data_IF_986468514473
#
_entry.id   IF_986468514473
#
_cell.length_a   1.000
_cell.length_b   1.000
_cell.length_c   1.000
_cell.angle_alpha   90.00
_cell.angle_beta   90.00
_cell.angle_gamma   90.00
#
_symmetry.space_group_name_H-M   'P 1'
#
loop_
_entity.id
_entity.type
_entity.pdbx_description
1 polymer ?
#
# COMPACT_ATOMS: atom_id res chain seq x y z
N UNK A 1 1.09 -19.48 -19.51
CA UNK A 1 0.72 -18.75 -18.60
C UNK A 1 0.29 -19.20 -17.31
N UNK A 2 0.58 -19.15 -16.25
CA UNK A 2 0.55 -20.11 -14.84
C UNK A 2 -0.68 -19.42 -14.22
N UNK A 3 -1.74 -20.22 -14.04
CA UNK A 3 -2.92 -19.90 -13.26
C UNK A 3 -2.66 -20.07 -11.91
N UNK A 4 -2.61 -20.17 -10.78
CA UNK A 4 -2.90 -20.33 -9.06
C UNK A 4 -4.03 -20.36 -8.68
N UNK A 5 -4.56 -21.26 -8.31
CA UNK A 5 -6.32 -21.50 -7.68
C UNK A 5 -6.01 -21.61 -5.95
N UNK A 6 -7.19 -20.84 -5.83
CA UNK A 6 -7.46 -20.61 -4.13
C UNK A 6 -7.40 -22.61 -3.71
N UNK A 7 -8.01 -23.19 -4.03
CA UNK A 7 -8.23 -24.37 -3.36
C UNK A 7 -6.94 -24.87 -3.21
N UNK A 8 -5.68 -24.63 -3.61
CA UNK A 8 -4.40 -24.87 -3.72
C UNK A 8 -3.76 -24.76 -2.20
N UNK A 9 -4.62 -23.39 -1.90
CA UNK A 9 -4.37 -22.53 -0.34
C UNK A 9 -5.21 -23.28 0.57
N UNK A 10 -6.23 -23.61 0.79
CA UNK A 10 -7.23 -24.17 1.81
C UNK A 10 -7.46 -25.36 1.81
N UNK A 11 -6.75 -26.42 1.06
CA UNK A 11 -6.81 -27.71 1.16
C UNK A 11 -8.14 -28.24 2.08
N UNK A 12 -7.63 -27.08 3.49
CA UNK A 12 -8.12 -28.03 5.32
C UNK A 12 -8.82 -27.15 5.37
N UNK A 13 -9.23 -25.99 4.98
CA UNK A 13 -10.08 -24.85 5.55
C UNK A 13 -11.16 -24.64 4.95
N UNK A 14 -12.43 -24.49 5.59
CA UNK A 14 -13.70 -23.94 5.09
C UNK A 14 -13.73 -22.16 5.00
N UNK A 15 -12.71 -21.88 5.34
CA UNK A 15 -12.58 -20.62 5.01
C UNK A 15 -11.46 -19.99 4.08
N UNK A 16 -12.32 -19.67 2.69
CA UNK A 16 -11.36 -19.25 1.58
C UNK A 16 -10.93 -17.69 1.89
N UNK A 17 -9.58 -17.89 3.03
CA UNK A 17 -8.78 -17.01 3.15
C UNK A 17 -7.29 -17.91 3.25
N UNK A 18 -6.28 -17.20 2.87
CA UNK A 18 -5.00 -17.66 3.34
C UNK A 18 -3.70 -16.27 3.17
N UNK A 19 -2.46 -16.73 4.41
CA UNK A 19 -2.00 -15.60 4.57
C UNK A 19 -0.55 -16.50 4.08
N UNK A 20 0.11 -15.95 3.29
CA UNK A 20 1.15 -16.12 2.52
C UNK A 20 2.57 -15.42 3.12
N UNK A 21 3.74 -15.57 3.54
CA UNK A 21 4.60 -14.89 3.78
C UNK A 21 5.73 -15.60 2.78
N UNK A 22 6.16 -14.39 1.85
CA UNK A 22 6.85 -14.61 0.62
C UNK A 22 8.29 -14.31 1.17
N UNK A 23 9.70 -15.39 1.33
CA UNK A 23 10.80 -14.48 1.77
C UNK A 23 11.46 -13.91 1.19
N UNK A 24 11.79 -14.38 -0.05
CA UNK A 24 12.12 -13.18 -1.34
C UNK A 24 11.16 -14.01 -2.14
N UNK A 25 10.53 -12.61 -2.69
CA UNK A 25 9.87 -12.56 -4.56
C UNK A 25 11.49 -12.46 -5.45
N UNK A 26 11.77 -13.04 -5.71
CA UNK A 26 12.67 -13.05 -7.40
C UNK A 26 11.73 -12.56 -8.17
N UNK A 27 12.50 -11.93 -9.42
CA UNK A 27 11.72 -11.95 -10.49
C UNK A 27 10.59 -13.46 -10.74
N UNK A 28 9.28 -12.39 -11.12
CA UNK A 28 8.42 -13.38 -11.17
C UNK A 28 7.80 -13.65 -12.91
N UNK A 29 7.42 -14.36 -13.16
CA UNK A 29 6.91 -14.33 -14.55
C UNK A 29 5.80 -14.42 -14.90
N UNK A 30 5.30 -13.59 -15.91
CA UNK A 30 3.92 -13.11 -16.16
C UNK A 30 2.20 -14.44 -15.14
N UNK A 31 1.91 -14.09 -14.21
CA UNK A 31 0.70 -15.38 -13.68
C UNK A 31 -0.48 -14.81 -13.46
N UNK A 32 -1.76 -15.66 -13.68
CA UNK A 32 -2.67 -15.11 -12.89
C UNK A 32 -3.33 -15.60 -11.98
N UNK A 33 -4.25 -15.62 -11.26
CA UNK A 33 -5.05 -16.58 -10.04
C UNK A 33 -6.29 -16.19 -10.12
N UNK A 34 -7.45 -17.46 -9.35
CA UNK A 34 -8.83 -16.96 -9.23
C UNK A 34 -9.17 -16.49 -8.21
N UNK A 35 -7.97 -15.84 -7.34
CA UNK A 35 -8.56 -14.98 -5.55
C UNK A 35 -8.45 -13.75 -5.86
N UNK A 36 -8.63 -12.84 -4.78
CA UNK A 36 -8.08 -11.53 -4.65
C UNK A 36 -6.91 -12.01 -3.54
N UNK A 37 -5.74 -10.87 -4.43
CA UNK A 37 -4.37 -10.97 -3.55
C UNK A 37 -4.30 -9.81 -3.22
N UNK A 38 -3.94 -9.74 -1.78
CA UNK A 38 -3.78 -7.99 -1.21
C UNK A 38 -2.65 -8.23 -0.86
N UNK A 39 -1.41 -7.35 -1.49
CA UNK A 39 0.19 -7.51 -1.55
C UNK A 39 0.58 -6.41 -0.08
N UNK A 40 0.96 -6.87 1.21
CA UNK A 40 1.48 -5.92 2.08
C UNK A 40 3.44 -5.81 1.54
N UNK A 41 3.75 -5.16 1.33
CA UNK A 41 5.67 -4.99 0.94
C UNK A 41 6.51 -4.70 2.14
N UNK A 42 6.93 -6.18 2.88
CA UNK A 42 7.47 -5.96 4.58
C UNK A 42 8.61 -5.20 3.98
N UNK A 43 9.34 -5.52 3.21
CA UNK A 43 10.96 -5.33 2.93
C UNK A 43 11.62 -5.11 1.05
N UNK A 44 12.15 -4.10 0.85
CA UNK A 44 12.84 -4.25 -0.24
C UNK A 44 12.26 -3.40 -1.27
N UNK A 45 12.35 -3.59 -2.24
CA UNK A 45 11.86 -3.01 -3.67
C UNK A 45 11.57 -3.98 -4.81
N UNK A 46 10.50 -3.81 -5.39
CA UNK A 46 10.57 -4.16 -6.82
C UNK A 46 9.84 -3.50 -7.88
N UNK A 47 9.59 -4.27 -8.98
CA UNK A 47 8.90 -3.30 -10.12
C UNK A 47 7.34 -4.07 -10.29
N UNK A 48 6.15 -3.63 -9.98
CA UNK A 48 5.08 -4.82 -10.34
C UNK A 48 4.69 -4.40 -11.97
N UNK A 49 4.28 -5.36 -12.48
CA UNK A 49 3.86 -5.07 -13.56
C UNK A 49 2.35 -6.02 -13.84
N UNK A 50 1.88 -5.02 -14.79
CA UNK A 50 0.39 -5.33 -14.82
C UNK A 50 0.69 -6.06 -16.43
N UNK A 51 0.15 -7.09 -16.44
CA UNK A 51 -0.12 -7.53 -18.57
C UNK A 51 -1.68 -7.69 -18.60
N UNK A 52 -2.09 -7.63 -20.31
CA UNK A 52 -3.22 -7.88 -20.74
C UNK A 52 -2.52 -9.63 -20.45
N UNK A 53 -3.90 -10.13 -21.05
CA UNK A 53 -3.56 -11.66 -21.53
C UNK A 53 -3.30 -12.16 -22.76
N UNK A 54 -3.23 -11.32 -23.83
CA UNK A 54 -1.80 -11.59 -24.52
C UNK A 54 -0.74 -11.31 -24.05
N UNK A 55 -0.39 -10.91 -22.63
CA UNK A 55 1.25 -10.71 -22.63
C UNK A 55 1.53 -9.22 -22.71
N UNK A 56 0.94 -8.69 -22.96
CA UNK A 56 1.64 -7.17 -23.47
C UNK A 56 1.26 -6.46 -22.03
N UNK A 57 1.99 -5.83 -21.68
CA UNK A 57 2.16 -4.78 -19.93
C UNK A 57 1.32 -3.44 -20.79
N UNK A 58 1.08 -3.48 -19.60
CA UNK A 58 -0.07 -2.56 -19.55
C UNK A 58 0.56 -1.29 -19.19
N UNK A 59 0.65 -1.54 -17.44
CA UNK A 59 1.19 -1.09 -16.55
C UNK A 59 2.78 -1.08 -15.93
N UNK A 60 3.54 -0.76 -15.27
CA UNK A 60 4.89 -0.95 -14.36
C UNK A 60 4.79 0.41 -13.80
N UNK A 61 4.83 -0.27 -12.32
CA UNK A 61 4.71 0.66 -11.35
C UNK A 61 5.54 0.02 -9.82
N UNK A 62 6.69 0.84 -9.43
CA UNK A 62 7.85 0.61 -7.84
C UNK A 62 7.17 0.94 -7.21
N UNK A 63 6.93 -0.41 -6.40
CA UNK A 63 6.85 -0.69 -4.86
C UNK A 63 7.92 -1.08 -3.96
N UNK A 64 7.74 -0.33 -2.77
CA UNK A 64 8.86 -0.59 -1.71
C UNK A 64 7.99 -0.88 -0.33
N UNK A 65 8.65 -1.23 0.69
CA UNK A 65 8.34 -1.28 1.58
C UNK A 65 7.07 -0.48 2.06
N UNK A 66 5.96 -1.02 3.01
CA UNK A 66 4.93 -0.11 3.10
C UNK A 66 3.47 0.15 2.04
N UNK A 67 4.11 -0.36 0.82
CA UNK A 67 3.01 -0.45 -0.02
C UNK A 67 2.36 -1.58 0.19
N UNK A 68 0.59 -1.07 0.20
CA UNK A 68 -0.56 -2.34 -0.15
C UNK A 68 -0.87 -1.84 -1.50
N UNK A 69 -1.00 -2.92 -2.21
CA UNK A 69 -1.97 -3.32 -3.48
C UNK A 69 -2.88 -4.66 -3.61
N UNK A 70 -3.52 -4.22 -4.22
CA UNK A 70 -4.63 -5.46 -4.83
C UNK A 70 -4.68 -5.96 -6.10
N UNK A 71 -4.29 -7.63 -6.31
CA UNK A 71 -4.37 -7.71 -7.74
C UNK A 71 -5.60 -9.03 -7.37
N UNK A 72 -6.61 -8.60 -8.97
CA UNK A 72 -7.65 -8.66 -8.65
C UNK A 72 -8.09 -10.46 -9.62
N UNK A 73 -8.93 -11.50 -9.44
CA UNK A 73 -8.99 -12.38 -10.15
C UNK A 73 -9.04 -12.54 -11.69
N UNK A 74 -8.43 -12.93 -12.10
CA UNK A 74 -7.58 -13.31 -13.43
C UNK A 74 -7.07 -11.82 -14.26
N UNK A 75 -6.78 -10.69 -13.57
CA UNK A 75 -5.33 -10.11 -13.57
C UNK A 75 -4.36 -10.55 -13.90
N UNK A 76 -2.95 -10.52 -15.27
CA UNK A 76 -2.12 -11.01 -15.15
C UNK A 76 -1.49 -10.23 -14.37
N UNK A 77 -0.04 -10.58 -13.44
CA UNK A 77 0.93 -9.84 -12.77
C UNK A 77 2.25 -10.52 -12.78
N UNK A 78 3.23 -9.51 -12.88
CA UNK A 78 4.80 -10.31 -13.05
C UNK A 78 5.29 -9.13 -11.76
N UNK A 79 6.64 -9.90 -11.36
CA UNK A 79 7.66 -8.64 -10.66
C UNK A 79 8.88 -8.70 -11.35
N UNK A 80 9.55 -7.51 -11.36
CA UNK A 80 10.88 -7.34 -11.97
C UNK A 80 11.57 -6.18 -11.21
N UNK A 81 12.97 -6.06 -10.98
CA UNK A 81 13.78 -6.16 -10.40
C UNK A 81 13.70 -5.71 -9.01
N UNK A 82 13.22 -7.02 -8.36
CA UNK A 82 12.57 -7.12 -6.82
C UNK A 82 14.51 -7.53 -6.17
N UNK A 83 14.74 -6.51 -5.10
CA UNK A 83 16.03 -6.43 -4.53
C UNK A 83 15.67 -6.66 -3.19
N UNK A 84 15.85 -7.49 -1.99
CA UNK A 84 15.71 -8.11 -0.78
C UNK A 84 13.84 -8.09 -0.58
N UNK A 85 13.16 -8.27 -1.58
CA UNK A 85 11.75 -7.95 -1.47
C UNK A 85 11.32 -9.26 -0.97
N UNK A 86 10.43 -8.88 0.15
CA UNK A 86 9.51 -9.63 1.00
C UNK A 86 8.30 -8.89 1.41
N UNK A 87 7.08 -9.81 1.24
CA UNK A 87 5.64 -9.25 1.25
C UNK A 87 5.10 -10.57 1.75
N UNK A 88 3.79 -10.03 2.54
CA UNK A 88 2.83 -10.93 3.25
C UNK A 88 1.58 -10.70 1.23
N UNK A 89 0.98 -11.52 1.08
CA UNK A 89 -0.05 -11.81 0.30
C UNK A 89 -1.18 -12.76 1.29
N UNK A 90 -2.20 -11.67 1.08
CA UNK A 90 -3.21 -12.03 1.73
C UNK A 90 -4.13 -12.82 0.63
N UNK A 91 -4.73 -14.21 0.05
CA UNK A 91 -5.39 -14.42 -0.48
C UNK A 91 -6.57 -14.31 0.23
N UNK A 92 -7.92 -13.69 -0.53
CA UNK A 92 -9.45 -14.03 -0.08
C UNK A 92 -9.78 -14.63 -1.28
N UNK A 93 -10.79 -15.40 -0.90
CA UNK A 93 -12.23 -15.96 -2.06
C UNK A 93 -13.12 -14.90 -2.07
N UNK A 94 -13.46 -14.60 -3.51
CA UNK A 94 -14.24 -13.92 -4.07
C UNK A 94 -15.80 -14.33 -3.30
N UNK A 95 -16.22 -15.43 -2.78
CA UNK A 95 -17.52 -15.00 -2.02
C UNK A 95 -17.00 -15.19 -0.42
N UNK A 96 -16.10 -14.74 0.25
CA UNK A 96 -15.89 -13.89 1.35
C UNK A 96 -15.80 -12.60 0.99
N UNK A 97 -15.19 -11.92 0.17
CA UNK A 97 -15.49 -10.55 0.66
C UNK A 97 -17.14 -9.86 -0.15
N UNK A 98 -17.53 -11.05 -0.87
CA UNK A 98 -18.90 -10.71 -0.97
C UNK A 98 -19.87 -10.51 0.05
N UNK A 99 -19.92 -11.72 1.14
CA UNK A 99 -20.27 -11.69 2.12
C UNK A 99 -19.86 -10.52 3.16
N UNK A 100 -18.58 -10.02 3.12
CA UNK A 100 -18.48 -8.99 4.22
C UNK A 100 -18.74 -7.62 3.44
N UNK A 101 -18.78 -7.56 1.84
CA UNK A 101 -19.08 -5.97 1.19
C UNK A 101 -19.97 -5.60 1.71
N UNK A 102 -21.12 -5.93 2.14
CA UNK A 102 -22.11 -5.04 2.99
C UNK A 102 -21.66 -3.94 4.01
N UNK A 103 -20.97 -4.17 4.64
CA UNK A 103 -20.43 -3.83 5.58
C UNK A 103 -18.83 -2.42 5.55
N UNK A 104 -18.35 -3.26 4.34
CA UNK A 104 -17.18 -2.55 3.74
C UNK A 104 -17.04 -2.08 2.71
N UNK A 105 -18.10 -1.39 1.72
CA UNK A 105 -18.44 -0.94 0.57
C UNK A 105 -18.66 0.60 0.58
N UNK A 106 -18.46 1.36 2.60
CA UNK A 106 -18.90 2.63 2.67
C UNK A 106 -17.48 3.13 3.05
N UNK A 107 -16.29 1.77 3.21
CA UNK A 107 -14.90 2.43 3.76
C UNK A 107 -13.84 3.06 2.02
N UNK A 108 -13.35 4.44 2.68
CA UNK A 108 -12.96 4.83 1.53
C UNK A 108 -12.29 4.10 0.58
N UNK A 109 -11.45 4.34 -0.77
CA UNK A 109 -10.62 3.08 -1.58
C UNK A 109 -11.37 1.55 -1.66
N UNK A 110 -12.54 1.57 -1.34
CA UNK A 110 -12.88 0.00 -1.15
C UNK A 110 -13.36 -0.53 -2.71
N UNK A 111 -13.93 0.36 -3.44
CA UNK A 111 -14.26 0.32 -4.88
C UNK A 111 -12.95 0.23 -5.68
N UNK A 112 -11.78 1.30 -5.00
CA UNK A 112 -10.71 1.43 -6.18
C UNK A 112 -9.90 -0.23 -6.08
N UNK A 113 -10.25 -0.96 -4.57
CA UNK A 113 -8.86 -1.78 -4.18
C UNK A 113 -9.81 -3.33 -4.86
N UNK A 114 -11.21 -3.57 -4.99
CA UNK A 114 -11.99 -4.50 -5.03
C UNK A 114 -13.17 -4.50 -6.08
N UNK A 115 -13.33 -3.17 -7.16
CA UNK A 115 -13.97 -3.57 -7.88
C UNK A 115 -13.62 -4.23 -9.20
N UNK A 116 -14.47 -4.89 -9.48
CA UNK A 116 -14.12 -6.29 -10.48
C UNK A 116 -14.37 -5.42 -12.17
N UNK A 117 -15.08 -4.78 -11.88
CA UNK A 117 -15.17 -3.64 -13.41
C UNK A 117 -14.31 -2.76 -13.87
N UNK A 118 -13.06 -2.85 -12.91
CA UNK A 118 -11.66 -1.57 -12.97
C UNK A 118 -11.61 -1.90 -13.94
N UNK A 119 -11.17 -0.87 -14.95
CA UNK A 119 -9.95 -0.64 -15.75
C UNK A 119 -8.79 -0.54 -15.56
N UNK A 120 -7.83 -1.16 -15.87
CA UNK A 120 -6.61 -1.05 -15.19
C UNK A 120 -6.02 0.27 -14.63
N UNK A 121 -6.29 0.06 -13.12
CA UNK A 121 -5.80 1.23 -12.40
C UNK A 121 -5.12 1.09 -11.20
N UNK A 122 -4.23 2.01 -11.12
CA UNK A 122 -2.94 2.22 -9.96
C UNK A 122 -4.23 2.11 -8.82
N UNK A 123 -3.78 0.79 -7.80
CA UNK A 123 -4.51 0.72 -6.30
C UNK A 123 -3.55 0.61 -5.43
N UNK A 124 -2.84 1.21 -5.36
CA UNK A 124 -1.39 1.47 -4.62
C UNK A 124 -1.78 2.51 -3.84
N UNK A 125 -1.62 2.25 -2.27
CA UNK A 125 -1.43 2.81 -0.99
C UNK A 125 0.07 2.77 -0.51
N UNK A 126 0.26 4.17 -0.15
CA UNK A 126 1.80 3.66 0.99
C UNK A 126 0.93 4.15 2.44
N UNK A 127 1.40 3.10 3.59
CA UNK A 127 1.17 3.30 4.78
C UNK A 127 2.06 3.54 5.41
N UNK A 128 1.83 4.66 6.13
CA UNK A 128 2.80 5.10 7.19
C UNK A 128 3.54 3.69 8.20
N UNK A 129 4.65 3.88 9.02
CA UNK A 129 5.23 2.97 9.34
C UNK A 129 4.79 2.66 10.66
N UNK A 130 3.71 3.18 11.71
CA UNK A 130 3.06 2.94 12.62
C UNK A 130 2.02 2.12 11.61
N UNK A 131 1.25 2.70 10.69
CA UNK A 131 -0.04 1.85 10.35
C UNK A 131 0.16 0.71 9.76
N UNK A 132 1.59 0.68 9.15
CA UNK A 132 2.19 -0.59 8.69
C UNK A 132 2.71 -1.52 9.82
N UNK A 133 2.46 -1.12 11.01
CA UNK A 133 3.10 -2.41 12.23
C UNK A 133 1.87 -2.81 12.84
N UNK A 134 1.05 -1.95 13.18
CA UNK A 134 -0.36 -2.30 13.57
C UNK A 134 -1.16 -3.44 12.04
N UNK A 135 -1.06 -3.09 10.75
CA UNK A 135 -1.54 -3.97 9.79
C UNK A 135 -1.01 -5.37 9.82
N UNK A 136 0.47 -5.11 9.52
CA UNK A 136 1.92 -6.39 10.00
C UNK A 136 1.23 -7.04 11.17
N UNK A 137 0.92 -6.68 12.32
CA UNK A 137 0.07 -7.37 13.84
C UNK A 137 -1.07 -8.04 13.57
N UNK A 138 -2.08 -7.30 12.73
CA UNK A 138 -3.42 -7.91 12.19
C UNK A 138 -3.24 -8.84 11.73
N UNK A 139 -2.08 -9.22 9.91
CA UNK A 139 -1.89 -10.21 9.36
C UNK A 139 -1.23 -11.21 10.31
N UNK A 140 -0.43 -10.93 10.90
CA UNK A 140 0.23 -12.28 12.04
C UNK A 140 -0.63 -13.15 12.86
N UNK A 141 -1.88 -12.59 13.22
CA UNK A 141 -3.20 -12.40 14.45
C UNK A 141 -3.60 -13.48 13.46
N UNK A 142 -4.25 -12.86 12.13
CA UNK A 142 -4.62 -13.63 11.37
C UNK A 142 -4.29 -15.12 10.71
N UNK A 143 -3.03 -15.18 10.28
CA UNK A 143 -2.25 -16.54 9.72
C UNK A 143 -2.03 -17.46 10.93
N UNK A 144 -1.84 -16.68 12.49
CA UNK A 144 -1.95 -17.88 13.38
C UNK A 144 -3.70 -18.56 13.37
N UNK A 145 -4.72 -17.68 13.48
CA UNK A 145 -5.80 -18.34 13.38
C UNK A 145 -6.20 -19.25 12.06
N UNK A 146 -5.71 -18.90 10.85
CA UNK A 146 -5.24 -19.95 9.56
C UNK A 146 -4.85 -21.20 10.19
N UNK A 147 -3.83 -21.04 10.92
CA UNK A 147 -2.54 -22.46 11.25
C UNK A 147 -3.40 -23.10 12.34
N UNK A 148 -3.96 -22.99 13.17
CA UNK A 148 -4.30 -23.43 14.54
C UNK A 148 -5.02 -24.60 14.54
N UNK A 149 -5.20 -25.19 13.67
CA UNK A 149 -6.51 -26.16 13.26
C UNK A 149 -7.46 -26.47 14.34
N UNK A 150 -7.44 -25.62 15.32
CA UNK A 150 -8.89 -25.47 15.88
C UNK A 150 -9.96 -25.07 15.12
N UNK A 151 -10.65 -26.30 15.01
CA UNK A 151 -12.06 -25.54 14.18
C UNK A 151 -12.79 -25.40 15.44
N UNK A 152 -13.70 -24.40 15.43
CA UNK A 152 -14.38 -23.45 15.94
C UNK A 152 -15.49 -22.79 15.67
N UNK A 153 -16.89 -22.56 15.59
CA UNK A 153 -17.84 -21.77 15.23
C UNK A 153 -17.09 -20.26 15.30
N UNK A 154 -16.67 -19.76 16.53
CA UNK A 154 -16.56 -18.60 16.67
C UNK A 154 -15.06 -18.27 15.82
N UNK A 155 -14.28 -19.16 15.29
CA UNK A 155 -12.77 -18.79 14.37
C UNK A 155 -13.48 -18.30 12.51
N UNK A 156 -14.15 -18.38 12.20
CA UNK A 156 -15.18 -18.10 11.07
C UNK A 156 -15.01 -16.19 11.75
N UNK A 157 -15.92 -16.18 12.61
CA UNK A 157 -16.05 -14.84 13.00
C UNK A 157 -14.94 -14.12 13.13
N UNK A 158 -14.12 -14.74 14.19
CA UNK A 158 -12.92 -13.88 14.33
C UNK A 158 -12.00 -13.56 13.13
N UNK A 159 -12.12 -14.67 12.09
CA UNK A 159 -11.18 -14.15 11.11
C UNK A 159 -12.04 -12.93 10.56
N UNK A 160 -13.13 -13.17 10.34
CA UNK A 160 -14.05 -12.13 9.77
C UNK A 160 -13.49 -10.64 10.47
N UNK A 161 -13.92 -10.58 12.14
CA UNK A 161 -13.29 -9.58 12.72
C UNK A 161 -11.98 -9.08 12.43
N UNK A 162 -11.03 -9.76 12.46
CA UNK A 162 -9.38 -9.41 11.92
C UNK A 162 -9.42 -9.29 10.39
N UNK A 163 -10.06 -9.19 9.55
CA UNK A 163 -10.46 -8.52 8.11
C UNK A 163 -10.84 -7.39 8.19
N UNK A 164 -12.17 -7.30 9.16
CA UNK A 164 -12.78 -6.38 8.92
C UNK A 164 -12.00 -5.20 9.86
N UNK A 165 -10.93 -5.61 10.49
CA UNK A 165 -10.29 -4.56 11.27
C UNK A 165 -8.94 -3.97 10.67
N UNK A 166 -8.54 -4.81 9.74
CA UNK A 166 -7.57 -5.03 9.05
C UNK A 166 -7.61 -4.01 7.64
N UNK A 167 -9.22 -3.95 6.92
CA UNK A 167 -9.51 -3.14 6.06
C UNK A 167 -9.74 -1.69 6.46
N UNK A 168 -10.43 -1.51 8.11
CA UNK A 168 -10.63 -0.33 7.98
C UNK A 168 -9.08 0.42 8.40
N UNK A 169 -8.11 -0.28 8.91
CA UNK A 169 -6.97 0.07 9.06
C UNK A 169 -6.32 0.97 7.72
N UNK A 170 -6.44 -0.16 6.97
CA UNK A 170 -5.59 0.20 5.82
C UNK A 170 -6.71 1.74 4.78
N UNK A 171 -8.21 1.10 4.92
CA UNK A 171 -8.70 2.18 4.11
C UNK A 171 -9.41 3.25 4.63
N UNK A 172 -9.76 3.26 5.67
CA UNK A 172 -10.31 4.78 6.63
C UNK A 172 -9.41 5.19 7.33
N UNK A 173 -8.26 4.88 7.53
CA UNK A 173 -7.83 5.41 8.40
C UNK A 173 -8.09 5.94 9.59
N UNK A 174 -8.95 4.99 10.27
CA UNK A 174 -9.72 5.14 11.50
C UNK A 174 -9.21 5.32 13.24
N UNK A 175 -8.02 4.76 12.51
CA UNK A 175 -6.51 4.79 12.94
C UNK A 175 -5.69 5.66 13.35
N UNK A 176 -5.71 6.92 12.44
CA UNK A 176 -5.18 7.93 12.58
C UNK A 176 -5.09 8.85 14.60
N UNK A 177 -5.80 8.05 15.03
CA UNK A 177 -6.19 8.14 16.58
C UNK A 177 -4.99 7.88 17.19
N UNK A 178 -4.09 7.17 17.00
CA UNK A 178 -2.83 6.96 17.39
C UNK A 178 -2.20 8.00 17.20
N UNK A 179 -1.70 8.84 15.96
CA UNK A 179 -1.12 10.22 16.24
C UNK A 179 -1.50 11.06 17.42
N UNK A 180 -2.51 10.60 18.05
CA UNK A 180 -2.83 11.42 18.69
C UNK A 180 -2.49 11.62 20.56
N UNK A 181 -2.07 10.55 20.79
CA UNK A 181 -1.03 9.50 21.65
C UNK A 181 0.12 8.92 21.69
N UNK A 182 1.11 10.18 21.29
CA UNK A 182 3.05 9.84 21.42
C UNK A 182 3.01 9.19 22.83
N UNK A 183 2.45 8.84 23.69
CA UNK A 183 2.69 8.12 25.29
C UNK A 183 3.40 6.64 24.63
N UNK A 184 2.83 6.29 23.63
CA UNK A 184 3.41 4.95 23.11
C UNK A 184 4.20 4.45 22.44
N UNK A 185 4.75 5.81 21.93
CA UNK A 185 6.15 5.58 21.03
C UNK A 185 7.30 6.15 21.82
N UNK A 186 8.69 5.37 22.58
CA UNK A 186 9.40 6.45 23.52
C UNK A 186 10.83 5.84 22.29
N UNK A 187 10.73 6.19 20.97
CA UNK A 187 11.51 6.22 19.70
C UNK A 187 11.77 7.76 19.33
N UNK A 188 13.15 7.72 19.79
CA UNK A 188 13.11 9.20 19.01
C UNK A 188 13.15 9.55 17.68
N UNK A 189 13.31 8.47 17.06
CA UNK A 189 13.28 8.18 15.66
C UNK A 189 11.98 8.37 14.54
N UNK A 190 10.70 7.67 15.71
CA UNK A 190 9.49 7.37 15.41
C UNK A 190 9.13 9.10 15.38
N UNK A 191 9.35 10.04 16.75
CA UNK A 191 8.77 11.06 16.26
C UNK A 191 9.55 12.14 15.78
N UNK A 192 10.71 12.08 14.75
CA UNK A 192 11.10 12.46 13.74
C UNK A 192 10.30 12.17 12.64
N UNK A 193 9.82 11.09 12.24
CA UNK A 193 8.99 10.35 11.14
C UNK A 193 7.35 10.97 11.40
N UNK A 194 6.68 11.17 12.45
CA UNK A 194 5.85 11.65 12.89
C UNK A 194 5.77 13.27 12.56
N UNK A 195 6.66 13.61 12.78
CA UNK A 195 7.16 15.42 11.83
C UNK A 195 7.34 15.58 10.81
N UNK A 196 7.78 14.30 9.87
CA UNK A 196 7.95 14.57 8.68
C UNK A 196 6.53 14.25 8.18
N UNK A 197 5.45 13.51 8.50
CA UNK A 197 4.57 13.08 7.55
C UNK A 197 3.47 14.00 8.24
N UNK A 198 3.49 14.98 9.30
CA UNK A 198 2.62 16.24 9.25
C UNK A 198 2.67 17.33 8.67
N UNK A 199 3.57 17.73 8.13
CA UNK A 199 3.70 18.40 7.35
C UNK A 199 4.60 18.40 6.02
N UNK A 200 4.54 17.20 5.49
CA UNK A 200 5.10 16.82 4.11
C UNK A 200 5.72 17.74 2.82
N UNK A 201 4.42 18.71 3.29
CA UNK A 201 4.83 20.39 1.98
C UNK A 201 6.19 20.80 2.58
N UNK A 202 6.29 21.61 3.88
CA UNK A 202 7.08 22.19 4.43
C UNK A 202 8.32 21.76 3.83
N UNK A 203 9.77 22.32 3.67
CA UNK A 203 11.22 21.98 3.87
C UNK A 203 11.32 21.56 4.86
N UNK A 204 11.94 20.42 5.24
CA UNK A 204 12.45 19.80 5.98
C UNK A 204 14.04 19.71 6.14
N UNK A 205 14.46 20.16 7.69
CA UNK A 205 16.68 20.01 8.01
C UNK A 205 16.65 18.93 8.39
N UNK A 206 16.78 17.31 7.28
CA UNK A 206 17.18 15.94 8.44
C UNK A 206 18.21 16.25 8.91
N UNK A 207 19.37 17.22 9.22
CA UNK A 207 20.50 17.53 9.59
C UNK A 207 19.90 17.84 11.42
N UNK A 208 18.66 18.46 11.12
CA UNK A 208 17.95 19.40 12.27
C UNK A 208 17.63 18.16 12.84
N UNK A 209 16.48 17.51 12.44
CA UNK A 209 15.78 16.00 12.90
C UNK A 209 16.88 15.16 13.54
N UNK A 210 18.30 14.83 12.58
CA UNK A 210 18.59 13.82 13.45
C UNK A 210 20.24 14.33 14.20
N UNK A 211 20.29 15.43 14.80
CA UNK A 211 20.73 16.14 16.08
C UNK A 211 19.57 15.88 17.28
N UNK A 212 17.64 16.67 16.95
CA UNK A 212 17.43 15.93 18.36
C UNK A 212 16.74 14.76 18.41
N UNK A 213 17.24 14.01 17.65
CA UNK A 213 17.23 12.55 18.09
C UNK A 213 18.53 11.93 18.37
N UNK A 214 19.42 12.45 18.87
CA UNK A 214 21.04 12.38 18.76
C UNK A 214 21.45 11.62 18.36
N UNK A 215 21.62 11.50 17.09
CA UNK A 215 22.49 10.78 16.10
C UNK A 215 23.04 12.22 15.10
N UNK A 216 24.16 11.33 14.28
CA UNK A 216 24.64 12.32 12.64
C UNK A 216 23.69 11.92 11.66
N UNK A 217 23.90 12.77 10.76
CA UNK A 217 22.94 12.66 9.81
C UNK A 217 23.07 11.30 8.90
N UNK A 218 24.15 10.51 9.04
CA UNK A 218 24.52 9.43 8.54
C UNK A 218 23.79 8.52 8.96
N UNK A 219 23.96 8.17 10.28
CA UNK A 219 23.42 7.39 11.62
C UNK A 219 21.95 7.61 11.33
N UNK A 220 21.32 9.00 11.02
CA UNK A 220 19.81 9.09 11.10
C UNK A 220 19.28 8.25 9.60
N UNK A 221 20.11 8.75 8.37
CA UNK A 221 19.86 8.07 7.29
C UNK A 221 19.55 6.55 7.44
N UNK A 222 20.91 6.18 8.11
CA UNK A 222 20.75 4.69 7.64
C UNK A 222 20.03 3.91 8.86
N UNK A 223 19.22 4.56 9.89
CA UNK A 223 18.48 4.27 10.90
C UNK A 223 17.31 4.23 10.23
N UNK A 224 16.32 5.72 9.75
CA UNK A 224 15.56 5.81 8.76
C UNK A 224 15.48 4.32 8.00
N UNK A 225 16.24 4.44 6.88
CA UNK A 225 15.99 3.53 6.18
C UNK A 225 16.00 1.86 6.69
N UNK A 226 16.12 1.82 7.66
CA UNK A 226 16.49 0.39 7.69
C UNK A 226 14.74 0.21 8.53
N UNK A 227 14.36 1.16 9.25
CA UNK A 227 12.79 1.10 9.89
C UNK A 227 11.93 1.30 8.43
N UNK A 228 11.75 2.86 8.06
CA UNK A 228 10.89 2.92 7.13
C UNK A 228 11.00 2.16 5.65
N UNK A 229 12.39 1.83 5.17
CA UNK A 229 12.38 0.83 4.11
C UNK A 229 13.35 1.84 2.90
N UNK A 230 12.69 3.23 3.03
CA UNK A 230 13.45 4.03 1.70
C UNK A 230 14.32 5.17 2.66
N UNK A 231 15.44 6.13 2.32
CA UNK A 231 15.97 6.88 2.63
C UNK A 231 14.90 8.33 3.22
N UNK A 232 14.99 8.82 4.20
CA UNK A 232 14.64 9.72 4.77
C UNK A 232 13.66 11.40 3.65
N UNK A 233 14.68 11.66 2.98
CA UNK A 233 14.42 12.25 1.64
C UNK A 233 13.27 11.86 0.46
N UNK A 234 13.41 10.63 0.33
CA UNK A 234 12.89 9.02 -0.70
C UNK A 234 11.02 9.27 -0.06
N UNK A 235 11.32 9.34 1.17
CA UNK A 235 10.24 9.07 2.19
C UNK A 235 9.25 10.57 1.73
N UNK A 236 9.62 11.47 2.12
CA UNK A 236 9.19 13.06 1.78
C UNK A 236 8.47 13.00 0.55
N UNK A 237 9.32 12.50 -0.45
CA UNK A 237 8.48 13.35 -1.90
C UNK A 237 7.46 11.74 -1.71
N UNK A 238 7.95 10.50 -1.30
CA UNK A 238 6.57 9.68 -1.15
C UNK A 238 5.25 10.48 -0.87
N UNK A 239 5.09 10.84 0.55
CA UNK A 239 4.27 11.21 1.18
C UNK A 239 3.64 12.72 0.17
N UNK A 240 4.21 13.72 -0.20
CA UNK A 240 4.34 14.69 -1.53
C UNK A 240 3.15 13.95 -2.52
N UNK A 241 3.63 12.27 -2.93
CA UNK A 241 3.43 12.46 -4.25
C UNK A 241 2.35 11.61 -3.90
N UNK A 242 1.88 11.25 -2.72
CA UNK A 242 0.28 10.51 -2.16
C UNK A 242 -0.74 11.88 -2.23
N UNK A 243 -0.13 13.05 -1.38
CA UNK A 243 -1.15 14.17 -1.16
C UNK A 243 -1.15 14.14 -2.93
N UNK A 244 -0.23 14.54 -3.78
CA UNK A 244 -0.74 15.49 -4.91
C UNK A 244 -1.59 14.24 -5.96
N UNK A 245 -1.57 12.95 -5.65
CA UNK A 245 -2.70 12.33 -6.18
C UNK A 245 -3.99 12.46 -5.88
N UNK A 246 -4.11 12.64 -4.40
CA UNK A 246 -5.72 13.01 -4.35
C UNK A 246 -6.25 14.22 -4.76
N UNK A 247 -4.76 15.21 -4.72
CA UNK A 247 -5.42 17.11 -5.38
C UNK A 247 -5.83 16.51 -6.73
N UNK A 248 -4.98 15.45 -7.59
CA UNK A 248 -5.29 15.43 -8.83
C UNK A 248 -6.43 14.85 -9.24
N UNK A 249 -7.21 13.54 -7.78
CA UNK A 249 -8.51 13.23 -7.82
C UNK A 249 -9.74 14.10 -7.74
N UNK A 250 -9.39 15.26 -6.63
CA UNK A 250 -10.46 15.88 -6.37
C UNK A 250 -10.32 17.40 -6.74
N UNK A 251 -9.51 17.96 -6.94
CA UNK A 251 -9.51 19.11 -7.53
C UNK A 251 -8.96 20.14 -8.88
N UNK A 252 -9.43 20.71 -9.42
CA UNK A 252 -9.07 21.44 -10.87
C UNK A 252 -7.72 22.36 -10.46
N UNK A 253 -7.26 22.05 -9.65
CA UNK A 253 -5.59 22.81 -10.00
C UNK A 253 -4.92 22.59 -10.80
N UNK A 254 -3.90 23.77 -11.47
CA UNK A 254 -3.08 23.11 -12.33
C UNK A 254 -1.61 22.26 -11.76
N UNK A 255 -1.09 21.46 -12.63
CA UNK A 255 -0.21 20.49 -12.36
C UNK A 255 1.21 21.35 -11.34
N UNK A 256 1.17 22.94 -12.02
CA UNK A 256 2.18 23.26 -11.35
C UNK A 256 2.04 23.43 -9.73
N UNK A 257 0.53 24.21 -9.86
CA UNK A 257 -0.23 23.99 -8.53
C UNK A 257 -0.07 23.26 -7.28
N UNK A 258 -0.07 22.14 -7.99
CA UNK A 258 0.32 20.92 -7.09
C UNK A 258 1.31 20.71 -6.63
N UNK A 259 2.44 20.90 -7.80
CA UNK A 259 3.74 20.40 -7.68
C UNK A 259 4.05 21.62 -6.57
N UNK A 260 3.95 22.53 -6.39
CA UNK A 260 4.48 24.05 -5.47
C UNK A 260 3.76 23.50 -3.99
N UNK A 261 2.21 23.69 -4.13
CA UNK A 261 1.56 23.46 -2.80
C UNK A 261 2.10 22.07 -2.04
N UNK A 262 2.55 20.90 -2.91
CA UNK A 262 3.47 19.55 -2.37
C UNK A 262 5.37 19.52 -1.75
N UNK A 263 5.38 20.88 -2.08
CA UNK A 263 6.63 21.07 -1.68
C UNK A 263 7.39 20.64 -2.82
N UNK A 264 7.61 20.23 -4.09
CA UNK A 264 8.02 20.15 -5.12
C UNK A 264 8.79 21.47 -6.12
N UNK A 265 10.51 21.10 -6.01
CA UNK A 265 10.58 22.11 -6.33
C UNK A 265 10.60 22.75 -7.77
N UNK A 266 9.78 22.01 -8.21
CA UNK A 266 9.35 22.49 -10.05
C UNK A 266 8.79 21.59 -10.38
N UNK A 267 7.67 21.74 -11.37
CA UNK A 267 6.79 21.24 -12.13
C UNK A 267 7.50 19.70 -12.40
N UNK A 268 8.36 19.76 -13.25
CA UNK A 268 9.02 18.80 -13.87
C UNK A 268 9.86 17.58 -13.33
N UNK A 269 10.33 18.23 -12.12
CA UNK A 269 10.63 17.07 -10.88
C UNK A 269 9.02 16.37 -10.66
N UNK A 270 8.34 16.84 -10.39
CA UNK A 270 6.73 16.45 -9.89
C UNK A 270 6.46 15.29 -10.61
N UNK A 271 6.55 15.56 -12.34
CA UNK A 271 6.22 14.85 -13.13
C UNK A 271 7.13 13.56 -13.67
N UNK A 272 8.10 13.55 -13.43
CA UNK A 272 9.17 12.89 -13.52
C UNK A 272 9.20 11.75 -12.04
N UNK A 273 8.97 12.09 -10.71
CA UNK A 273 8.55 11.56 -9.68
C UNK A 273 7.74 10.83 -9.99
N UNK A 274 6.38 11.40 -10.42
CA UNK A 274 5.01 10.51 -10.04
C UNK A 274 4.63 9.90 -11.00
N UNK A 275 5.54 9.80 -12.35
CA UNK A 275 5.94 9.26 -13.65
C UNK A 275 6.11 7.67 -12.82
N UNK A 276 7.50 8.18 -12.48
CA UNK A 276 8.33 7.02 -11.53
C UNK A 276 7.72 6.01 -10.44
N UNK A 277 6.38 6.74 -9.72
CA UNK A 277 5.47 5.78 -8.53
C UNK A 277 5.01 5.58 -9.27
N UNK A 278 3.85 6.09 -10.05
CA UNK A 278 2.53 5.58 -10.41
C UNK A 278 2.55 4.91 -12.04
N UNK A 279 3.84 5.36 -12.97
CA UNK A 279 3.72 4.40 -13.86
C UNK A 279 2.98 5.36 -15.11
N UNK A 280 2.51 6.08 -14.82
CA UNK A 280 1.75 7.10 -15.85
C UNK A 280 1.80 8.90 -15.20
N UNK A 281 1.68 9.72 -16.34
CA UNK A 281 1.70 10.80 -15.74
C UNK A 281 0.84 11.40 -15.09
N UNK A 282 1.00 12.53 -14.33
CA UNK A 282 -0.06 13.09 -13.22
C UNK A 282 -1.22 13.66 -14.32
N UNK A 283 -1.18 14.29 -15.52
CA UNK A 283 -1.98 14.56 -16.73
C UNK A 283 -2.76 13.40 -16.79
N UNK A 284 -2.23 12.20 -17.25
CA UNK A 284 -2.72 10.85 -17.27
C UNK A 284 -3.49 10.27 -16.40
N UNK A 285 -3.05 10.63 -14.86
CA UNK A 285 -3.92 10.39 -14.02
C UNK A 285 -5.05 10.66 -13.84
N UNK A 286 -4.73 12.02 -13.99
CA UNK A 286 -6.44 13.14 -13.96
C UNK A 286 -7.52 12.73 -14.26
N UNK A 287 -7.02 12.60 -15.99
CA UNK A 287 -8.13 12.31 -16.40
C UNK A 287 -8.20 10.81 -16.45
N UNK A 288 -7.67 9.68 -15.72
CA UNK A 288 -8.43 8.02 -15.62
C UNK A 288 -8.90 8.30 -14.12
N UNK A 289 -9.03 9.19 -12.93
CA UNK A 289 -9.24 8.97 -11.76
C UNK A 289 -9.95 10.60 -11.12
N UNK A 290 -10.09 11.69 -12.16
CA UNK A 290 -10.89 12.58 -11.55
C UNK A 290 -12.61 12.31 -11.49
N UNK A 291 -13.31 12.77 -10.09
CA UNK A 291 -14.42 12.69 -10.25
C UNK A 291 -14.74 13.93 -11.22
N UNK A 292 -15.91 13.64 -11.89
CA UNK A 292 -16.85 14.41 -12.82
C UNK A 292 -16.93 15.04 -11.82
N UNK A 293 -16.87 16.79 -12.13
CA UNK A 293 -17.14 18.01 -11.24
C UNK A 293 -18.84 17.67 -11.41
N UNK A 294 -19.44 17.53 -10.32
CA UNK A 294 -21.22 17.98 -10.16
C UNK A 294 -21.35 19.17 -10.66
N UNK A 295 -22.43 19.45 -11.98
CA UNK A 295 -22.50 20.50 -12.72
C UNK A 295 -23.04 21.40 -11.48
N UNK A 296 -23.00 23.00 -11.49
CA UNK A 296 -23.35 23.84 -10.19
C UNK A 296 -24.49 23.97 -10.64
#
# INVERSE_FOLDING_TARGET
MKTFHMDNFIKQQKIPVSVRNSPHAENTEPHTHDYIEIVFVRAGHATHHLHRKDGTEVLANSIIKGDVFTVLPGEVHSYSNSRMFRNYNLCIGKSLLEEMAGDLQSLAYFETFFSMEREIKINQLHLTPMDFLVSENLIRRLAFQLHSGIESKSRKLTIKMLLTELFLQIFDGVLNSWKQNPACISDNLFMSISKIESHPHLKVDFAKLAREVGMSLSSYAHKFKETVGVPPTEYLNLLRLENAKKQLEDTDMTLFDIAVSNGFGSDNYFIRMFKKRYGITPKRYRMLYSSPAEPA
#
